data_IF_223631016653
#
_entry.id   IF_223631016653
#
_cell.length_a   1.000
_cell.length_b   1.000
_cell.length_c   1.000
_cell.angle_alpha   90.00
_cell.angle_beta   90.00
_cell.angle_gamma   90.00
#
_symmetry.space_group_name_H-M   'P 1'
#
loop_
_entity.id
_entity.type
_entity.pdbx_description
1 polymer ?
#
# COMPACT_ATOMS: atom_id res chain seq x y z
N UNK A 1 17.45 1.15 -3.23
CA UNK A 1 17.43 0.54 -4.31
C UNK A 1 16.61 -0.85 -4.64
N UNK A 2 16.85 -1.61 -4.66
CA UNK A 2 15.96 -3.39 -4.69
C UNK A 2 14.95 -3.18 -4.30
N UNK A 3 14.39 -2.38 -3.24
CA UNK A 3 13.15 -2.40 -2.40
C UNK A 3 12.08 -1.64 -3.41
N UNK A 4 12.83 -0.35 -3.75
CA UNK A 4 11.62 0.66 -4.86
C UNK A 4 11.32 0.00 -6.01
N UNK A 5 12.43 -0.87 -6.57
CA UNK A 5 12.27 -1.67 -7.55
C UNK A 5 10.92 -2.91 -7.53
N UNK A 6 11.23 -3.56 -6.67
CA UNK A 6 10.18 -4.96 -5.90
C UNK A 6 8.91 -4.15 -5.91
N UNK A 7 9.10 -2.88 -4.87
CA UNK A 7 8.00 -2.47 -4.47
C UNK A 7 6.55 -1.65 -5.43
N UNK A 8 7.19 -0.88 -6.48
CA UNK A 8 6.51 -0.10 -7.19
C UNK A 8 6.07 -1.01 -8.61
N UNK A 9 6.94 -2.55 -8.71
CA UNK A 9 7.03 -3.27 -9.67
C UNK A 9 5.42 -3.86 -8.95
N UNK A 10 5.55 -4.75 -8.45
CA UNK A 10 4.47 -5.13 -7.37
C UNK A 10 3.46 -4.09 -6.88
N UNK A 11 3.15 -3.37 -7.14
CA UNK A 11 2.33 -2.26 -7.20
C UNK A 11 1.19 -1.84 -8.56
N UNK A 12 2.17 -1.71 -9.39
CA UNK A 12 2.25 -1.39 -11.00
C UNK A 12 1.54 -2.86 -11.07
N UNK A 13 1.77 -4.38 -10.89
CA UNK A 13 1.37 -5.60 -11.69
C UNK A 13 0.14 -5.70 -10.76
N UNK A 14 -0.02 -5.48 -9.30
CA UNK A 14 -1.10 -5.79 -8.81
C UNK A 14 -2.25 -5.07 -8.78
N UNK A 15 -2.54 -3.52 -9.27
CA UNK A 15 -3.37 -2.36 -10.21
C UNK A 15 -3.89 -2.75 -10.88
N UNK A 16 -2.92 -3.35 -12.08
CA UNK A 16 -3.56 -3.83 -13.61
C UNK A 16 -4.56 -4.87 -13.66
N UNK A 17 -3.69 -6.03 -12.57
CA UNK A 17 -4.65 -7.14 -11.95
C UNK A 17 -5.54 -6.67 -11.67
N UNK A 18 -5.91 -6.03 -10.68
CA UNK A 18 -7.51 -6.02 -10.33
C UNK A 18 -8.29 -4.62 -10.68
N UNK A 19 -7.68 -4.15 -11.77
CA UNK A 19 -8.19 -4.12 -12.73
C UNK A 19 -8.77 -4.19 -14.01
N UNK A 20 -8.43 -5.70 -14.06
CA UNK A 20 -8.44 -6.42 -14.90
C UNK A 20 -7.57 -5.88 -16.18
N UNK A 21 -6.66 -5.38 -16.73
CA UNK A 21 -6.47 -4.59 -17.44
C UNK A 21 -4.77 -5.27 -18.25
N UNK A 22 -4.83 -6.14 -17.32
CA UNK A 22 -3.53 -7.12 -17.28
C UNK A 22 -3.64 -7.89 -18.42
N UNK A 23 -2.92 -7.89 -19.80
CA UNK A 23 -2.48 -9.32 -20.31
C UNK A 23 -1.12 -9.66 -21.09
N UNK A 24 -0.57 -10.19 -20.45
CA UNK A 24 0.59 -10.55 -21.08
C UNK A 24 1.13 -10.72 -22.68
N UNK A 25 -0.11 -10.62 -23.20
CA UNK A 25 0.18 -11.07 -25.14
C UNK A 25 0.06 -9.25 -25.75
N UNK A 26 -1.09 -8.36 -24.54
CA UNK A 26 -1.55 -7.50 -25.50
C UNK A 26 0.03 -6.13 -24.92
N UNK A 27 0.62 -5.31 -26.07
CA UNK A 27 0.94 -4.55 -25.88
C UNK A 27 0.78 -3.17 -25.30
N UNK A 28 -0.42 -2.92 -25.39
CA UNK A 28 -1.02 -1.48 -24.24
C UNK A 28 -0.96 -2.11 -22.59
N UNK A 29 -1.02 -3.25 -22.48
CA UNK A 29 -1.19 -3.55 -21.11
C UNK A 29 0.60 -3.79 -20.48
N UNK A 30 1.27 -4.00 -21.52
CA UNK A 30 2.66 -3.66 -21.07
C UNK A 30 3.22 -2.49 -20.98
N UNK A 31 2.67 -1.29 -21.86
CA UNK A 31 2.78 0.13 -22.13
C UNK A 31 2.27 0.87 -20.54
N UNK A 32 0.90 0.17 -19.83
CA UNK A 32 0.55 0.65 -18.98
C UNK A 32 1.07 0.57 -17.33
N UNK A 33 1.62 -0.88 -17.55
CA UNK A 33 2.19 -1.46 -16.35
C UNK A 33 4.17 -0.13 -16.19
N UNK A 34 4.38 -0.34 -17.24
CA UNK A 34 5.65 0.70 -17.69
C UNK A 34 5.42 1.83 -16.88
N UNK A 35 4.47 2.62 -17.53
CA UNK A 35 4.01 3.88 -17.09
C UNK A 35 3.46 4.31 -15.75
N UNK A 36 2.32 3.47 -14.93
CA UNK A 36 2.44 3.25 -13.95
C UNK A 36 3.66 3.05 -13.04
N UNK A 37 4.44 2.38 -13.14
CA UNK A 37 5.64 1.80 -12.57
C UNK A 37 6.50 3.40 -12.48
N UNK A 38 6.94 4.03 -13.93
CA UNK A 38 7.44 5.41 -14.18
C UNK A 38 6.56 6.20 -13.33
N UNK A 39 5.62 6.19 -12.86
CA UNK A 39 4.72 7.40 -12.34
C UNK A 39 4.99 7.40 -10.62
N UNK A 40 5.28 6.16 -10.49
CA UNK A 40 5.67 6.07 -9.04
C UNK A 40 7.04 6.41 -8.58
N UNK A 41 7.78 5.29 -9.45
CA UNK A 41 9.10 5.41 -9.06
C UNK A 41 10.04 6.86 -9.83
N UNK A 42 9.83 7.21 -10.52
CA UNK A 42 10.57 9.05 -10.93
C UNK A 42 10.32 9.53 -9.73
N UNK A 43 8.93 10.46 -9.47
CA UNK A 43 8.87 11.31 -8.39
C UNK A 43 9.71 11.11 -7.19
N UNK A 44 9.55 9.40 -6.50
CA UNK A 44 9.88 9.52 -5.89
C UNK A 44 11.89 9.88 -5.81
N UNK A 45 12.83 9.57 -7.05
CA UNK A 45 13.73 9.37 -7.41
C UNK A 45 14.24 10.66 -7.40
N UNK A 46 12.98 11.40 -8.32
CA UNK A 46 13.67 13.27 -8.03
C UNK A 46 12.99 14.34 -6.74
N UNK A 47 12.40 13.62 -5.78
CA UNK A 47 12.15 13.88 -4.09
C UNK A 47 13.81 13.59 -3.75
N UNK A 48 14.10 12.37 -3.83
CA UNK A 48 16.04 11.71 -3.08
C UNK A 48 16.80 12.68 -3.56
N UNK A 49 16.65 13.30 -4.81
CA UNK A 49 17.89 14.48 -5.97
C UNK A 49 17.68 15.63 -5.26
N UNK A 50 16.82 16.06 -5.05
CA UNK A 50 16.04 17.34 -4.88
C UNK A 50 17.22 17.43 -3.52
N UNK A 51 16.55 16.55 -2.45
CA UNK A 51 17.09 16.51 -0.76
C UNK A 51 18.33 16.07 -0.63
N UNK A 52 18.64 15.74 -1.42
CA UNK A 52 20.50 14.70 -1.28
C UNK A 52 21.29 15.52 -0.27
N UNK A 53 21.30 17.20 -0.92
CA UNK A 53 22.37 18.08 -0.31
C UNK A 53 21.95 18.63 1.36
N UNK A 54 20.68 17.83 2.01
CA UNK A 54 20.66 17.96 3.29
C UNK A 54 19.89 16.62 3.95
N UNK A 55 20.61 16.19 4.25
CA UNK A 55 20.36 14.16 4.73
C UNK A 55 19.43 14.49 6.02
N UNK A 56 19.57 15.73 6.95
CA UNK A 56 18.39 15.70 7.85
C UNK A 56 17.34 15.64 7.44
N UNK A 57 17.01 16.62 6.26
CA UNK A 57 15.82 16.80 5.60
C UNK A 57 15.37 15.58 5.25
N UNK A 58 16.24 14.36 4.11
CA UNK A 58 15.78 13.08 3.53
C UNK A 58 15.49 12.74 5.23
N UNK A 59 15.89 12.19 6.28
CA UNK A 59 15.69 11.73 7.00
C UNK A 59 14.39 11.70 7.80
N UNK A 60 14.09 13.15 8.31
CA UNK A 60 12.84 13.94 8.71
C UNK A 60 11.44 13.21 7.68
N UNK A 61 11.56 13.53 6.46
CA UNK A 61 10.68 13.44 5.13
C UNK A 61 10.41 11.78 5.20
N UNK A 62 11.46 10.85 5.57
CA UNK A 62 11.22 9.51 5.55
C UNK A 62 10.41 8.86 6.77
N UNK A 63 10.73 9.52 7.67
CA UNK A 63 10.45 9.39 9.21
C UNK A 63 8.61 9.74 8.87
N UNK A 64 8.20 10.69 8.61
CA UNK A 64 7.16 11.62 8.41
C UNK A 64 6.62 10.62 7.16
N UNK A 65 6.78 10.11 6.12
CA UNK A 65 6.18 8.92 5.28
C UNK A 65 6.14 7.64 6.12
N UNK A 66 6.82 7.19 7.04
CA UNK A 66 6.92 6.16 7.77
C UNK A 66 6.14 6.36 8.91
N UNK A 67 5.73 7.12 9.18
CA UNK A 67 4.66 8.00 10.55
C UNK A 67 2.78 7.80 9.88
N UNK A 68 2.63 7.72 8.66
CA UNK A 68 1.71 8.03 7.84
C UNK A 68 1.59 6.46 6.96
N UNK A 69 2.35 5.87 6.98
CA UNK A 69 2.00 4.16 5.91
C UNK A 69 0.93 3.65 7.21
N UNK A 70 1.19 3.56 8.30
CA UNK A 70 0.10 2.81 8.88
C UNK A 70 -1.53 3.04 8.13
N UNK A 71 -1.64 4.45 8.42
CA UNK A 71 -2.46 5.23 7.89
C UNK A 71 -3.55 4.69 6.66
N UNK A 72 -2.16 4.63 5.64
CA UNK A 72 -2.98 4.06 4.36
C UNK A 72 -3.09 2.98 4.43
N UNK A 73 -2.11 1.76 5.21
CA UNK A 73 -2.53 0.60 5.13
C UNK A 73 -3.96 -0.07 5.59
N UNK A 74 -4.69 1.16 6.18
CA UNK A 74 -5.91 0.94 6.96
C UNK A 74 -6.54 1.06 5.86
N UNK A 75 -6.91 1.68 4.99
CA UNK A 75 -7.64 1.47 3.66
C UNK A 75 -8.20 0.22 3.02
N UNK A 76 -6.78 -0.47 2.40
CA UNK A 76 -6.99 -2.08 2.00
C UNK A 76 -7.26 -3.02 2.61
N UNK A 77 -7.00 -2.77 4.73
CA UNK A 77 -7.15 -3.48 5.71
C UNK A 77 -8.35 -3.05 5.87
N UNK A 78 -9.85 -2.50 5.71
CA UNK A 78 -10.69 -2.03 5.94
C UNK A 78 -11.74 -2.98 4.86
N UNK A 79 -11.30 -2.99 3.75
CA UNK A 79 -11.97 -3.75 2.67
C UNK A 79 -11.58 -5.52 2.79
N UNK A 80 -10.55 -5.79 3.46
CA UNK A 80 -10.48 -7.45 3.62
C UNK A 80 -11.38 -7.00 4.94
N UNK A 81 -11.28 -6.48 6.10
CA UNK A 81 -11.99 -6.85 7.01
C UNK A 81 -13.54 -7.41 6.50
N UNK A 82 -13.98 -6.32 5.57
CA UNK A 82 -15.18 -6.42 4.87
C UNK A 82 -15.44 -7.63 4.76
N UNK A 83 -14.73 -8.63 3.43
CA UNK A 83 -14.12 -9.10 2.68
C UNK A 83 -14.86 -10.58 3.24
N UNK A 84 -13.45 -10.83 4.51
CA UNK A 84 -13.22 -11.65 5.50
C UNK A 84 -14.68 -12.09 6.25
N UNK A 85 -15.07 -10.93 6.73
CA UNK A 85 -16.30 -11.03 7.19
C UNK A 85 -17.85 -11.37 6.49
N UNK A 86 -17.83 -11.65 5.33
CA UNK A 86 -19.11 -12.57 3.87
C UNK A 86 -18.91 -13.95 3.84
N UNK A 87 -19.08 -14.05 4.47
CA UNK A 87 -19.47 -15.69 3.98
C UNK A 87 -20.15 -16.17 2.73
N UNK A 88 -20.27 -15.35 2.26
CA UNK A 88 -21.14 -15.70 0.72
C UNK A 88 -19.65 -15.34 -0.52
N UNK A 89 -19.09 -14.54 -0.13
CA UNK A 89 -17.92 -14.59 -0.85
C UNK A 89 -16.63 -15.38 -0.35
N UNK A 90 -16.52 -15.67 1.18
CA UNK A 90 -15.26 -16.03 1.72
C UNK A 90 -15.91 -18.13 1.98
N UNK A 91 -17.11 -18.25 2.03
CA UNK A 91 -17.18 -19.62 1.99
C UNK A 91 -17.21 -19.93 3.44
N UNK A 92 -16.69 -21.46 3.39
CA UNK A 92 -15.82 -21.76 4.61
C UNK A 92 -14.61 -21.08 5.33
N UNK A 93 -13.93 -20.44 4.27
CA UNK A 93 -12.69 -19.92 4.76
C UNK A 93 -13.09 -18.38 6.07
N UNK A 94 -14.27 -18.02 5.64
CA UNK A 94 -14.97 -16.78 6.81
C UNK A 94 -14.58 -16.61 7.90
N UNK A 95 -14.57 -15.64 8.24
CA UNK A 95 -14.05 -15.39 9.90
C UNK A 95 -15.14 -15.97 10.71
N UNK A 96 -15.13 -16.70 12.15
CA UNK A 96 -16.07 -16.24 12.76
C UNK A 96 -16.32 -15.09 13.29
N UNK A 97 -17.34 -14.81 14.29
CA UNK A 97 -17.81 -13.83 15.24
C UNK A 97 -16.63 -13.43 15.99
N UNK A 98 -16.03 -14.24 16.34
CA UNK A 98 -14.67 -13.80 17.79
C UNK A 98 -13.37 -13.50 16.55
N UNK A 99 -13.35 -13.91 15.93
CA UNK A 99 -11.51 -14.02 14.85
C UNK A 99 -12.16 -12.35 13.79
N UNK A 100 -13.07 -12.27 13.75
CA UNK A 100 -13.83 -10.64 13.32
C UNK A 100 -13.45 -9.78 14.26
N UNK A 101 -13.97 -10.05 15.66
CA UNK A 101 -13.81 -9.45 16.51
C UNK A 101 -12.84 -8.57 16.74
N UNK A 102 -11.59 -9.86 16.75
CA UNK A 102 -10.31 -9.61 17.18
C UNK A 102 -9.00 -8.88 15.97
N UNK A 103 -9.73 -9.31 14.95
CA UNK A 103 -9.38 -8.40 13.46
C UNK A 103 -9.51 -6.78 13.54
N UNK A 104 -10.99 -6.14 13.85
CA UNK A 104 -11.17 -5.16 14.06
C UNK A 104 -10.85 -4.30 15.28
N UNK A 105 -10.38 -5.39 16.54
CA UNK A 105 -9.61 -4.28 17.84
C UNK A 105 -8.09 -4.16 16.91
N UNK A 106 -7.82 -4.98 16.45
CA UNK A 106 -6.07 -4.84 15.95
C UNK A 106 -6.40 -3.61 14.62
N UNK A 107 -6.91 -3.44 13.72
CA UNK A 107 -7.31 -2.61 13.09
C UNK A 107 -7.17 -1.20 13.69
N UNK A 108 -8.39 -1.36 14.80
CA UNK A 108 -8.50 0.28 15.35
C UNK A 108 -7.09 0.21 15.90
N UNK A 109 -6.23 -0.46 16.84
CA UNK A 109 -5.01 -0.49 17.26
C UNK A 109 -3.94 0.24 15.99
N UNK A 110 -3.87 -0.18 15.20
CA UNK A 110 -2.87 0.70 14.56
C UNK A 110 -3.72 1.83 13.74
N UNK A 111 -5.08 1.60 13.61
CA UNK A 111 -5.52 3.46 13.37
C UNK A 111 -4.81 3.80 14.19
N UNK A 112 -4.81 4.07 16.04
CA UNK A 112 -4.77 4.75 17.36
C UNK A 112 -3.15 5.20 17.00
N UNK A 113 -2.44 4.00 16.72
CA UNK A 113 -0.90 4.18 16.82
C UNK A 113 -0.35 5.50 15.29
N UNK A 114 -1.25 5.13 14.27
CA UNK A 114 -0.82 5.76 13.04
C UNK A 114 -1.69 7.37 13.50
N UNK A 115 -2.46 7.23 13.96
CA UNK A 115 -3.29 8.41 14.41
C UNK A 115 -2.36 9.35 15.30
N UNK A 116 -2.09 8.97 16.94
CA UNK A 116 -0.85 9.45 17.98
C UNK A 116 0.62 9.82 16.84
N UNK A 117 1.11 8.70 16.13
CA UNK A 117 2.16 9.31 15.37
C UNK A 117 2.24 10.49 14.66
N UNK A 118 1.53 11.15 14.00
CA UNK A 118 1.07 12.40 13.60
C UNK A 118 1.32 13.40 14.51
N UNK A 119 0.49 13.26 15.92
CA UNK A 119 0.50 14.43 16.96
C UNK A 119 1.32 14.53 17.38
N UNK A 120 2.53 13.28 17.68
CA UNK A 120 3.76 13.48 18.52
C UNK A 120 5.04 12.94 17.94
#
# INVERSE_FOLDING_TARGET
FLALIVESFGSAWGTLESLNKYDPYDEKSYKNLVWLYLTESVPALIVVMIFSNNFDKIVNFVLTLMSISPIVALIPAFFIGILVGDRKIMGDYAYGKTRLIIYWITMALIGISGFMSLIY
#
